data_IF_913053490176
#
_entry.id   IF_913053490176
#
_cell.length_a   1.000
_cell.length_b   1.000
_cell.length_c   1.000
_cell.angle_alpha   90.00
_cell.angle_beta   90.00
_cell.angle_gamma   90.00
#
_symmetry.space_group_name_H-M   'P 1'
#
loop_
_entity.id
_entity.type
_entity.pdbx_description
1 polymer ?
#
# COMPACT_ATOMS: atom_id res chain seq x y z
N UNK A 1 4.52 8.76 -3.31
CA UNK A 1 2.93 7.96 -2.23
C UNK A 1 2.36 7.28 -3.63
N UNK A 2 2.12 8.18 -4.40
CA UNK A 2 0.89 8.28 -5.54
C UNK A 2 1.15 6.69 -6.13
N UNK A 3 2.40 6.76 -6.55
CA UNK A 3 3.26 5.73 -7.83
C UNK A 3 2.66 4.35 -6.66
N UNK A 4 2.78 4.33 -5.47
CA UNK A 4 2.79 2.94 -4.70
C UNK A 4 1.53 2.44 -4.34
N UNK A 5 0.64 3.50 -4.34
CA UNK A 5 -0.47 3.77 -4.15
C UNK A 5 -1.43 2.88 -5.40
N UNK A 6 -0.79 3.17 -6.54
CA UNK A 6 -1.45 2.45 -8.03
C UNK A 6 -0.54 1.02 -8.29
N UNK A 7 0.48 1.46 -7.77
CA UNK A 7 0.93 -0.54 -7.49
C UNK A 7 0.05 -1.31 -6.63
N UNK A 8 -0.26 -0.76 -5.57
CA UNK A 8 -1.33 -1.66 -4.79
C UNK A 8 -2.59 -1.06 -5.51
N UNK A 9 -3.15 -0.78 -5.65
CA UNK A 9 -4.09 -0.19 -6.97
C UNK A 9 -4.34 -1.52 -7.58
N UNK A 10 -2.85 -1.58 -8.60
CA UNK A 10 -2.88 -2.36 -9.54
C UNK A 10 -3.02 -4.13 -9.24
N UNK A 11 -2.53 -4.23 -7.56
CA UNK A 11 -3.28 -5.61 -7.21
C UNK A 11 -4.17 -5.91 -7.04
N UNK A 12 -5.28 -4.94 -6.26
CA UNK A 12 -6.24 -5.04 -6.00
C UNK A 12 -7.06 -4.98 -7.18
N UNK A 13 -6.85 -4.68 -8.22
CA UNK A 13 -7.91 -4.83 -9.41
C UNK A 13 -7.30 -5.58 -10.33
N UNK A 14 -6.22 -6.26 -11.05
CA UNK A 14 -5.63 -7.02 -11.59
C UNK A 14 -4.88 -6.70 -12.46
N UNK A 15 -5.08 -4.78 -12.55
CA UNK A 15 -4.53 -4.29 -13.84
C UNK A 15 -4.05 -2.75 -13.50
N UNK A 16 -3.53 -2.35 -13.90
CA UNK A 16 -2.43 -1.39 -13.70
C UNK A 16 -3.24 -0.39 -14.40
N UNK A 17 -3.93 0.70 -13.41
CA UNK A 17 -4.71 1.68 -14.16
C UNK A 17 -4.08 3.08 -14.06
N UNK A 18 -4.41 4.38 -14.76
CA UNK A 18 -3.63 5.22 -14.73
C UNK A 18 -4.23 6.11 -13.49
N UNK A 19 -3.69 6.50 -12.65
CA UNK A 19 -4.01 7.57 -11.87
C UNK A 19 -4.22 9.04 -12.19
N UNK A 20 -5.50 9.29 -12.11
CA UNK A 20 -5.97 10.98 -12.69
C UNK A 20 -6.46 11.75 -11.19
N UNK A 21 -6.49 12.89 -11.74
CA UNK A 21 -6.66 14.18 -10.80
C UNK A 21 -7.76 15.08 -11.41
N UNK A 22 -7.62 15.06 -12.83
CA UNK A 22 -8.83 15.34 -13.32
C UNK A 22 -9.91 14.37 -13.63
N UNK A 23 -10.92 14.88 -14.65
CA UNK A 23 -12.12 14.03 -14.79
C UNK A 23 -11.57 13.60 -16.12
N UNK A 24 -12.71 12.32 -16.00
CA UNK A 24 -12.38 11.14 -16.99
C UNK A 24 -12.04 11.93 -18.42
N UNK A 25 -12.88 12.27 -18.59
CA UNK A 25 -12.99 13.27 -20.02
C UNK A 25 -11.90 14.07 -20.47
N UNK A 26 -11.17 14.64 -19.47
CA UNK A 26 -9.67 15.26 -19.66
C UNK A 26 -8.67 14.11 -19.47
N UNK A 27 -8.39 13.54 -19.44
CA UNK A 27 -7.48 12.27 -19.23
C UNK A 27 -7.09 11.85 -20.75
N UNK A 28 -5.79 12.20 -20.89
CA UNK A 28 -4.89 11.73 -21.85
C UNK A 28 -5.30 9.95 -22.25
N UNK A 29 -4.44 8.86 -21.36
CA UNK A 29 -4.72 7.85 -21.22
C UNK A 29 -5.55 7.47 -20.01
N UNK A 30 -6.55 6.42 -20.13
CA UNK A 30 -7.00 5.84 -18.97
C UNK A 30 -6.95 4.01 -19.22
N UNK A 31 -6.72 3.51 -20.14
CA UNK A 31 -6.53 2.38 -20.33
C UNK A 31 -5.97 1.40 -19.77
N UNK A 32 -6.83 0.17 -19.10
CA UNK A 32 -6.37 -0.75 -17.76
C UNK A 32 -5.21 -1.24 -18.51
N UNK A 33 -3.59 -1.39 -18.35
CA UNK A 33 -2.85 -2.54 -18.26
C UNK A 33 -3.16 -4.01 -17.22
N UNK A 34 -3.66 -5.42 -18.05
CA UNK A 34 -3.37 -6.29 -17.14
C UNK A 34 -2.27 -6.90 -16.73
N UNK A 35 -2.38 -7.32 -15.51
CA UNK A 35 -0.89 -8.36 -15.29
C UNK A 35 -1.23 -9.43 -15.25
N UNK A 36 -0.20 -10.27 -14.98
CA UNK A 36 -0.33 -11.92 -15.04
C UNK A 36 -0.96 -12.53 -14.11
N UNK A 37 -2.09 -13.42 -14.29
CA UNK A 37 -2.97 -13.63 -13.52
C UNK A 37 -2.29 -14.28 -12.24
N UNK A 38 -1.40 -15.25 -12.68
CA UNK A 38 -0.83 -15.88 -11.38
C UNK A 38 -0.05 -15.43 -10.50
N UNK A 39 0.46 -14.03 -10.79
CA UNK A 39 1.05 -12.74 -10.50
C UNK A 39 0.35 -12.14 -9.15
N UNK A 40 -0.69 -11.96 -10.07
CA UNK A 40 -2.56 -10.99 -9.02
C UNK A 40 -2.47 -12.39 -8.04
N UNK A 41 -2.85 -13.30 -7.98
CA UNK A 41 -3.23 -14.52 -7.31
C UNK A 41 -2.22 -14.54 -6.16
N UNK A 42 -1.13 -14.72 -6.64
CA UNK A 42 0.08 -14.97 -5.87
C UNK A 42 -0.02 -13.57 -4.87
N UNK A 43 -0.33 -12.13 -5.10
CA UNK A 43 -0.14 -10.92 -4.43
C UNK A 43 -1.59 -11.28 -3.41
N UNK A 44 -2.42 -11.47 -4.18
CA UNK A 44 -3.49 -11.40 -3.47
C UNK A 44 -3.65 -12.47 -2.33
N UNK A 45 -2.97 -13.43 -1.84
CA UNK A 45 -2.64 -14.49 -1.29
C UNK A 45 -1.58 -13.63 -0.63
N UNK A 46 -0.64 -13.41 -0.61
CA UNK A 46 0.56 -12.75 0.32
C UNK A 46 0.62 -11.49 1.22
N UNK A 47 -0.49 -10.72 0.36
CA UNK A 47 -0.33 -9.45 1.12
C UNK A 47 -1.90 -9.11 2.25
N UNK A 48 -2.95 -10.27 2.19
CA UNK A 48 -3.44 -10.49 3.05
C UNK A 48 -2.53 -10.79 4.17
N UNK A 49 -1.50 -11.79 4.33
CA UNK A 49 -0.73 -12.88 5.08
C UNK A 49 0.25 -11.60 5.96
N UNK A 50 0.80 -10.59 5.84
CA UNK A 50 0.92 -9.62 6.02
C UNK A 50 0.49 -9.35 6.71
N UNK A 51 -0.89 -8.97 7.32
CA UNK A 51 -1.66 -8.25 8.23
C UNK A 51 -1.91 -9.26 8.92
N UNK A 52 -2.07 -10.49 8.72
CA UNK A 52 -2.84 -11.79 9.60
C UNK A 52 -1.55 -12.33 10.08
N UNK A 53 -0.68 -12.46 9.81
CA UNK A 53 0.50 -13.40 10.37
C UNK A 53 1.74 -12.51 10.18
N UNK A 54 1.98 -11.60 9.19
CA UNK A 54 3.45 -11.03 9.18
C UNK A 54 3.85 -9.69 9.80
N UNK A 55 4.57 -8.80 9.21
CA UNK A 55 5.20 -7.64 9.77
C UNK A 55 4.11 -6.87 10.33
N UNK A 56 3.28 -6.89 10.07
CA UNK A 56 2.08 -6.13 10.47
C UNK A 56 1.04 -6.71 10.86
N UNK A 57 1.08 -7.77 11.53
CA UNK A 57 0.12 -8.81 12.91
C UNK A 57 -0.54 -8.10 13.65
N UNK A 58 0.56 -6.87 14.37
CA UNK A 58 0.20 -6.43 15.36
C UNK A 58 -0.52 -5.15 15.68
N UNK A 59 -1.01 -5.00 14.41
CA UNK A 59 -1.98 -3.82 14.10
C UNK A 59 -3.24 -4.34 13.62
N UNK A 60 -3.98 -3.62 14.42
CA UNK A 60 -5.32 -3.95 14.52
C UNK A 60 -6.00 -3.39 13.03
N UNK A 61 -6.20 -4.04 11.79
CA UNK A 61 -6.88 -3.38 10.57
C UNK A 61 -8.40 -3.72 10.24
N UNK A 62 -8.84 -3.44 10.10
CA UNK A 62 -10.19 -3.72 9.00
C UNK A 62 -10.57 -5.13 8.72
N UNK A 63 -11.07 -5.67 8.64
CA UNK A 63 -11.27 -7.31 8.09
C UNK A 63 -11.12 -6.94 6.50
N UNK A 64 -10.34 -7.88 5.76
CA UNK A 64 -10.42 -7.69 4.25
C UNK A 64 -9.30 -6.27 4.10
N UNK A 65 -8.50 -6.12 4.79
CA UNK A 65 -7.11 -5.48 4.52
C UNK A 65 -6.21 -6.36 4.00
N UNK A 66 -5.38 -6.05 3.15
CA UNK A 66 -3.96 -6.47 2.29
C UNK A 66 -3.42 -5.25 2.18
N UNK A 67 -1.88 -5.69 2.70
CA UNK A 67 -1.33 -4.91 2.33
C UNK A 67 0.49 -4.91 2.56
N UNK A 68 1.61 -4.22 2.62
CA UNK A 68 2.72 -4.65 2.69
C UNK A 68 3.57 -3.36 3.51
N UNK A 69 4.61 -3.65 4.31
CA UNK A 69 5.36 -3.17 5.67
C UNK A 69 6.52 -2.99 4.21
N UNK A 70 7.40 -1.35 4.56
CA UNK A 70 8.07 -0.84 4.47
C UNK A 70 9.03 -0.45 5.51
N UNK A 71 10.81 -0.09 5.42
CA UNK A 71 11.37 1.02 5.89
C UNK A 71 12.43 1.53 5.11
N UNK A 72 12.55 2.26 5.00
CA UNK A 72 14.16 3.14 3.58
C UNK A 72 14.87 3.64 4.66
N UNK A 73 16.09 3.22 4.59
CA UNK A 73 17.04 4.04 5.63
C UNK A 73 17.71 5.17 4.46
N UNK A 74 18.01 5.96 5.31
CA UNK A 74 18.60 7.58 4.60
C UNK A 74 19.57 7.97 5.31
N UNK A 75 20.83 8.66 4.92
CA UNK A 75 22.25 9.08 4.96
C UNK A 75 22.98 7.93 6.06
N UNK A 76 24.34 8.11 6.78
CA UNK A 76 25.10 7.32 7.09
C UNK A 76 24.99 7.06 8.41
N UNK A 77 25.95 5.86 8.85
CA UNK A 77 26.35 5.96 10.42
C UNK A 77 25.40 3.65 10.65
N UNK A 78 25.93 3.67 12.13
CA UNK A 78 25.43 2.37 12.75
C UNK A 78 23.88 1.90 12.31
N UNK A 79 23.30 3.29 12.83
CA UNK A 79 21.40 3.19 12.95
C UNK A 79 20.85 4.49 12.13
N UNK A 80 21.27 4.13 10.51
CA UNK A 80 20.40 5.16 10.02
C UNK A 80 19.12 5.76 10.17
N UNK A 81 18.95 6.93 9.90
CA UNK A 81 17.31 7.27 10.08
C UNK A 81 16.85 6.51 9.04
N UNK A 82 15.18 6.09 9.29
CA UNK A 82 14.63 5.43 8.35
C UNK A 82 12.95 6.28 8.02
N UNK A 83 12.87 6.28 6.45
CA UNK A 83 11.34 6.38 6.22
C UNK A 83 10.62 5.33 6.60
N UNK A 84 9.10 5.37 7.20
CA UNK A 84 8.13 4.47 7.64
C UNK A 84 7.15 4.21 6.69
N UNK A 85 7.10 2.64 6.15
CA UNK A 85 6.23 3.06 4.71
C UNK A 85 5.29 1.62 5.22
N UNK A 86 3.81 2.00 4.75
CA UNK A 86 2.87 0.88 4.34
C UNK A 86 2.09 1.04 3.08
N UNK A 87 1.53 0.01 2.26
CA UNK A 87 1.01 0.10 1.22
C UNK A 87 -0.56 -0.74 1.17
N UNK A 88 -1.36 -0.73 0.75
CA UNK A 88 -2.54 -1.44 0.82
C UNK A 88 -3.37 -0.99 -0.01
N UNK A 89 -4.49 -2.30 0.10
CA UNK A 89 -5.78 -2.09 -0.38
C UNK A 89 -6.85 -2.64 0.33
N UNK A 90 -8.22 -2.41 0.27
CA UNK A 90 -9.29 -2.80 1.07
C UNK A 90 -10.62 -2.43 -0.11
N UNK A 91 -10.96 -3.64 -0.20
CA UNK A 91 -12.20 -3.51 -1.19
C UNK A 91 -11.99 -2.65 -2.60
N UNK A 92 -12.24 -1.36 -2.60
CA UNK A 92 -11.99 -0.87 -3.75
C UNK A 92 -11.39 0.20 -3.47
N UNK A 93 -10.50 0.93 -2.26
CA UNK A 93 -10.03 1.89 -2.32
C UNK A 93 -7.85 1.28 -1.76
N UNK A 94 -7.55 1.78 -2.70
CA UNK A 94 -5.97 1.54 -2.69
C UNK A 94 -5.50 2.64 -1.96
N UNK A 95 -4.16 2.61 -1.02
CA UNK A 95 -3.62 3.54 -0.57
C UNK A 95 -1.75 3.02 -0.42
N UNK A 96 -0.80 4.49 -0.34
CA UNK A 96 0.04 4.32 0.55
C UNK A 96 0.11 5.19 1.51
N UNK A 97 1.17 5.12 2.48
CA UNK A 97 1.42 5.99 3.76
C UNK A 97 2.70 5.67 3.75
N UNK A 98 3.41 6.82 4.19
CA UNK A 98 5.23 7.59 4.18
C UNK A 98 4.73 8.28 5.28
N UNK A 99 5.80 7.83 6.63
CA UNK A 99 6.36 8.64 7.52
C UNK A 99 7.39 9.19 7.57
N UNK A 100 8.01 10.17 6.80
CA UNK A 100 9.28 11.02 6.81
C UNK A 100 10.08 10.74 8.18
N UNK A 101 11.51 10.06 8.68
CA UNK A 101 11.92 9.71 9.61
C UNK A 101 11.27 8.87 10.40
N UNK A 102 9.85 8.16 9.96
CA UNK A 102 9.53 7.18 11.15
C UNK A 102 9.89 6.01 11.37
N UNK A 103 11.04 5.67 11.26
CA UNK A 103 11.78 4.32 11.13
C UNK A 103 10.83 3.50 10.66
N UNK A 104 10.74 2.22 11.56
CA UNK A 104 10.10 0.94 11.40
C UNK A 104 8.32 0.98 10.32
N UNK A 105 8.65 0.47 9.41
CA UNK A 105 7.36 0.66 8.59
C UNK A 105 6.07 0.19 9.34
N UNK A 106 6.07 -0.91 9.98
CA UNK A 106 5.11 -1.87 10.78
C UNK A 106 5.17 -0.61 12.63
N UNK A 107 5.71 0.23 12.87
CA UNK A 107 5.43 0.81 14.19
C UNK A 107 4.63 2.08 13.83
N UNK A 108 4.78 2.68 12.45
CA UNK A 108 4.17 3.68 12.69
C UNK A 108 3.15 3.82 11.04
N UNK A 109 4.10 3.56 10.00
CA UNK A 109 3.13 3.78 9.03
C UNK A 109 1.65 2.80 8.37
N UNK A 110 2.05 1.87 9.54
CA UNK A 110 1.00 0.50 9.49
C UNK A 110 -0.15 1.37 10.63
N UNK A 111 0.13 1.32 11.48
CA UNK A 111 -0.87 2.20 13.01
C UNK A 111 -1.54 3.40 11.83
N UNK A 112 -1.12 4.44 11.41
CA UNK A 112 -1.93 5.27 10.43
C UNK A 112 -2.47 4.69 9.26
N UNK A 113 -1.79 3.91 8.37
CA UNK A 113 -3.31 3.11 7.70
C UNK A 113 -4.32 2.15 8.15
N UNK A 114 -4.24 1.94 9.41
CA UNK A 114 -5.51 1.45 9.86
C UNK A 114 -6.25 2.23 10.72
N UNK A 115 -5.91 3.20 11.04
CA UNK A 115 -6.83 4.87 11.50
C UNK A 115 -7.76 5.36 9.89
N UNK A 116 -6.88 5.52 8.88
CA UNK A 116 -7.32 6.18 7.76
C UNK A 116 -8.33 5.13 7.09
N UNK A 117 -8.32 3.62 7.50
CA UNK A 117 -8.98 2.68 6.92
C UNK A 117 -10.16 2.57 8.06
N UNK A 118 -9.99 2.75 8.91
CA UNK A 118 -11.24 3.34 10.17
C UNK A 118 -12.19 4.14 10.13
N UNK A 119 -11.47 5.38 9.19
CA UNK A 119 -12.13 6.61 9.19
C UNK A 119 -12.97 6.84 7.96
N UNK A 120 -12.61 5.49 6.84
CA UNK A 120 -13.41 5.45 5.77
C UNK A 120 -14.66 4.62 6.38
N UNK A 121 -15.73 5.71 5.28
CA UNK A 121 -17.50 5.63 5.60
C UNK A 121 -17.86 4.23 5.53
#
# INVERSE_FOLDING_TARGET
PLNMASVAAAIASGAWIPPRIVAKELAADDRPRPLERDVVAALRKLMPAVVTDGTAHAVRFPAGTAGKTGTAEYGSGREPPAHSWFIGYKGDVAFAVIVEGGGAGSAVAAPVAARFLDALP
#
